data_IF_942521098423
#
_entry.id   IF_942521098423
#
_cell.length_a   1.000
_cell.length_b   1.000
_cell.length_c   1.000
_cell.angle_alpha   90.00
_cell.angle_beta   90.00
_cell.angle_gamma   90.00
#
_symmetry.space_group_name_H-M   'P 1'
#
loop_
_entity.id
_entity.type
_entity.pdbx_description
1 polymer ?
#
# COMPACT_ATOMS: atom_id res chain seq x y z
N UNK A 1 13.66 2.92 9.77
CA UNK A 1 12.23 2.24 9.32
C UNK A 1 11.90 1.32 10.95
N UNK A 2 10.75 1.49 11.63
CA UNK A 2 10.03 1.00 12.49
C UNK A 2 10.07 -0.61 12.17
N UNK A 3 10.45 -1.68 13.26
CA UNK A 3 10.50 -3.23 13.06
C UNK A 3 9.05 -3.24 13.60
N UNK A 4 8.42 -4.37 13.06
CA UNK A 4 7.23 -4.99 13.36
C UNK A 4 7.49 -6.46 14.21
N UNK A 5 7.01 -6.95 15.23
CA UNK A 5 7.32 -8.40 15.79
C UNK A 5 5.92 -8.88 14.98
N UNK A 6 5.57 -10.15 14.51
CA UNK A 6 4.95 -10.88 14.02
C UNK A 6 4.54 -12.38 15.23
N UNK A 7 3.88 -11.96 16.42
CA UNK A 7 4.22 -13.61 16.96
C UNK A 7 2.81 -13.92 16.78
N UNK A 8 3.32 -15.70 16.53
CA UNK A 8 1.96 -16.73 16.08
C UNK A 8 2.90 -18.20 16.20
N UNK A 9 1.26 -18.82 17.17
CA UNK A 9 1.75 -20.07 17.26
C UNK A 9 1.85 -21.06 15.82
N UNK A 10 2.16 -20.48 14.80
CA UNK A 10 2.10 -21.02 13.33
C UNK A 10 3.02 -20.48 12.58
N UNK A 11 4.00 -20.41 12.64
CA UNK A 11 5.27 -19.98 11.84
C UNK A 11 5.22 -20.30 10.06
N UNK A 12 4.50 -21.81 10.47
CA UNK A 12 4.43 -22.30 8.86
C UNK A 12 3.03 -21.63 7.62
N UNK A 13 2.53 -21.49 8.79
CA UNK A 13 0.77 -20.89 8.00
C UNK A 13 1.41 -19.81 6.98
N UNK A 14 0.49 -20.19 6.10
CA UNK A 14 0.40 -19.22 5.01
C UNK A 14 0.42 -17.96 4.92
N UNK A 15 -0.78 -17.84 5.41
CA UNK A 15 -1.36 -16.26 6.17
C UNK A 15 -0.18 -15.48 6.47
N UNK A 16 0.32 -16.27 7.91
CA UNK A 16 1.51 -15.69 8.55
C UNK A 16 2.61 -15.24 7.77
N UNK A 17 3.29 -16.25 6.30
CA UNK A 17 4.08 -15.60 5.70
C UNK A 17 4.09 -13.90 5.13
N UNK A 18 1.97 -14.28 4.00
CA UNK A 18 1.56 -12.97 3.52
C UNK A 18 1.27 -11.91 4.33
N UNK A 19 0.92 -11.77 5.35
CA UNK A 19 1.27 -10.66 6.52
C UNK A 19 2.35 -10.32 7.02
N UNK A 20 3.64 -10.81 6.77
CA UNK A 20 5.08 -10.74 6.76
C UNK A 20 5.87 -9.93 5.89
N UNK A 21 4.86 -10.02 4.41
CA UNK A 21 5.58 -10.12 3.36
C UNK A 21 5.15 -8.91 3.02
N UNK A 22 4.14 -8.33 3.26
CA UNK A 22 3.35 -6.82 3.15
C UNK A 22 3.62 -6.11 4.48
N UNK A 23 3.68 -6.27 5.21
CA UNK A 23 3.77 -5.64 6.48
C UNK A 23 4.88 -4.99 6.38
N UNK A 24 5.97 -5.22 5.98
CA UNK A 24 6.83 -5.25 5.86
C UNK A 24 7.91 -4.81 7.00
N UNK A 25 9.80 -5.06 7.07
CA UNK A 25 10.01 -4.56 8.18
C UNK A 25 9.63 -5.37 9.17
N UNK A 26 9.01 -6.72 9.10
CA UNK A 26 8.73 -7.30 10.01
C UNK A 26 9.32 -8.48 10.40
N UNK A 27 9.38 -9.05 11.39
CA UNK A 27 10.02 -10.69 11.83
C UNK A 27 8.66 -11.36 12.32
N UNK A 28 8.50 -12.73 11.71
CA UNK A 28 7.88 -13.61 12.17
C UNK A 28 8.45 -14.62 13.29
N UNK A 29 7.93 -14.96 14.54
CA UNK A 29 8.68 -15.16 15.43
C UNK A 29 7.63 -16.22 16.12
N UNK A 30 7.84 -17.47 16.44
CA UNK A 30 7.47 -18.55 17.91
C UNK A 30 7.08 -17.52 19.11
N UNK A 31 5.86 -17.56 20.13
CA UNK A 31 5.84 -17.41 21.01
C UNK A 31 6.97 -18.08 22.82
N UNK A 32 7.45 -19.07 22.09
CA UNK A 32 8.71 -19.82 22.39
C UNK A 32 9.97 -19.54 22.44
N UNK A 33 9.91 -18.99 20.79
CA UNK A 33 11.52 -17.96 20.62
C UNK A 33 11.95 -17.12 21.65
N UNK A 34 13.82 -17.09 21.93
CA UNK A 34 14.11 -15.87 22.43
C UNK A 34 14.02 -14.68 21.73
N UNK A 35 13.58 -13.50 21.88
CA UNK A 35 13.19 -12.23 21.46
C UNK A 35 13.35 -11.22 22.34
N UNK A 36 14.47 -10.34 21.77
CA UNK A 36 14.82 -9.06 22.29
C UNK A 36 13.47 -8.10 22.01
N UNK A 37 12.02 -8.10 22.78
CA UNK A 37 11.62 -7.09 22.53
C UNK A 37 11.54 -5.37 21.96
N UNK A 38 12.53 -4.95 22.46
CA UNK A 38 13.17 -3.47 22.76
C UNK A 38 13.70 -3.01 21.47
N UNK A 39 13.59 -4.44 20.06
CA UNK A 39 13.54 -3.87 18.71
C UNK A 39 12.71 -3.82 17.85
N UNK A 40 11.73 -4.02 18.37
CA UNK A 40 10.20 -3.79 17.80
C UNK A 40 9.29 -2.62 18.25
N UNK A 41 8.54 -2.30 17.40
CA UNK A 41 7.70 -0.78 17.69
C UNK A 41 6.85 -1.39 17.78
N UNK A 42 6.20 -2.35 16.86
CA UNK A 42 5.04 -2.62 16.77
C UNK A 42 4.72 -4.24 17.35
N UNK A 43 3.51 -5.06 17.11
CA UNK A 43 3.20 -6.20 17.59
C UNK A 43 2.05 -6.78 16.89
N UNK A 44 1.62 -7.51 15.85
CA UNK A 44 1.08 -8.29 15.66
C UNK A 44 1.02 -9.87 16.25
N UNK A 45 0.37 -10.04 17.61
CA UNK A 45 0.05 -11.37 17.97
C UNK A 45 -1.40 -12.09 16.85
N UNK A 46 -0.74 -13.17 16.07
CA UNK A 46 -1.13 -13.92 15.45
C UNK A 46 -1.92 -15.40 15.87
N UNK A 47 -3.11 -15.78 15.99
CA UNK A 47 -3.24 -16.96 16.77
C UNK A 47 -4.42 -17.42 15.36
N UNK A 48 -3.33 -18.58 15.46
CA UNK A 48 -4.29 -19.89 14.28
C UNK A 48 -4.68 -21.04 15.36
N UNK A 49 -6.18 -20.84 15.18
CA UNK A 49 -6.85 -22.18 15.58
C UNK A 49 -7.01 -23.37 15.38
N UNK A 50 -5.85 -23.83 14.33
CA UNK A 50 -5.83 -25.10 13.88
C UNK A 50 -4.75 -25.58 14.80
N UNK A 51 -3.89 -24.86 15.35
CA UNK A 51 -3.06 -25.44 16.09
C UNK A 51 -3.17 -25.09 17.39
N UNK A 52 -4.26 -24.67 18.44
CA UNK A 52 -4.57 -24.49 19.35
C UNK A 52 -5.57 -25.59 19.12
N UNK A 53 -6.61 -25.83 18.58
CA UNK A 53 -7.63 -26.93 18.71
C UNK A 53 -7.49 -28.78 17.84
N UNK A 54 -6.22 -28.54 17.24
CA UNK A 54 -5.44 -29.82 16.66
C UNK A 54 -5.30 -31.28 18.21
N UNK A 55 -5.34 -30.57 19.31
CA UNK A 55 -5.18 -30.96 20.63
C UNK A 55 -6.15 -31.71 21.56
N UNK A 56 -7.64 -31.85 20.53
CA UNK A 56 -8.26 -32.00 21.95
C UNK A 56 -8.91 -31.00 23.06
N UNK A 57 -8.78 -30.10 22.60
CA UNK A 57 -8.86 -29.02 23.60
C UNK A 57 -10.52 -28.29 23.56
N UNK A 58 -11.33 -28.40 24.11
CA UNK A 58 -13.13 -27.98 24.09
C UNK A 58 -12.93 -26.48 24.37
N UNK A 59 -12.10 -25.93 25.27
CA UNK A 59 -12.30 -24.54 25.38
C UNK A 59 -10.41 -24.12 25.45
N UNK A 60 -10.69 -22.13 24.69
CA UNK A 60 -9.62 -21.71 24.55
C UNK A 60 -8.55 -21.82 25.59
N UNK A 61 -9.13 -21.52 26.88
CA UNK A 61 -8.78 -21.02 28.18
C UNK A 61 -7.92 -22.33 28.52
N UNK A 62 -8.74 -23.84 28.55
CA UNK A 62 -7.47 -24.85 29.21
C UNK A 62 -6.55 -25.13 28.11
N UNK A 63 -5.74 -24.27 27.36
CA UNK A 63 -4.60 -24.23 26.64
C UNK A 63 -3.63 -23.86 27.53
N UNK A 64 -2.69 -24.43 27.76
CA UNK A 64 -1.48 -23.53 28.73
C UNK A 64 -0.47 -23.10 27.97
N UNK A 65 -0.41 -23.46 26.75
CA UNK A 65 0.42 -22.75 26.08
C UNK A 65 0.51 -21.24 25.27
N UNK A 66 -1.34 -21.40 24.89
CA UNK A 66 -1.83 -20.11 24.55
C UNK A 66 -2.24 -18.96 25.70
N UNK A 67 -2.37 -19.47 26.74
CA UNK A 67 -2.33 -18.96 28.25
C UNK A 67 -0.78 -18.29 28.64
N UNK A 68 0.36 -18.90 28.45
CA UNK A 68 1.79 -18.60 28.16
C UNK A 68 2.09 -17.70 27.42
N UNK A 69 1.35 -17.93 25.96
CA UNK A 69 1.64 -16.78 25.10
C UNK A 69 0.89 -15.74 25.52
N UNK A 70 -0.13 -15.19 25.43
CA UNK A 70 -1.04 -13.96 25.87
C UNK A 70 -0.68 -13.49 27.59
N UNK A 71 -0.17 -14.23 28.19
CA UNK A 71 0.45 -13.81 29.59
C UNK A 71 1.88 -12.43 28.71
N UNK A 72 2.91 -13.43 28.40
CA UNK A 72 3.65 -13.13 27.72
C UNK A 72 3.81 -11.78 27.07
N UNK A 73 2.58 -11.89 25.81
CA UNK A 73 2.46 -10.40 25.15
C UNK A 73 2.18 -9.49 26.32
N UNK A 74 1.16 -9.45 27.10
CA UNK A 74 0.74 -8.71 28.30
C UNK A 74 1.87 -7.89 29.15
N UNK A 75 3.28 -9.25 29.37
CA UNK A 75 3.95 -8.43 30.12
C UNK A 75 4.85 -7.59 29.55
N UNK A 76 5.31 -7.88 28.26
CA UNK A 76 6.28 -7.54 27.44
C UNK A 76 6.11 -6.37 26.34
N UNK A 77 4.76 -6.23 25.83
CA UNK A 77 4.48 -5.06 25.12
C UNK A 77 3.25 -4.10 25.72
N UNK A 78 2.97 -3.63 26.65
CA UNK A 78 2.19 -2.66 27.31
C UNK A 78 2.07 -1.83 26.65
N UNK A 79 3.80 -1.05 26.14
CA UNK A 79 3.87 0.40 26.43
C UNK A 79 3.99 0.76 24.64
N UNK A 80 3.94 -0.83 23.90
CA UNK A 80 3.70 -1.00 22.24
C UNK A 80 2.10 -1.14 21.61
N UNK A 81 2.68 -0.79 20.22
CA UNK A 81 1.16 -0.81 19.39
C UNK A 81 1.08 -2.44 18.94
N UNK A 82 -0.04 -2.90 19.66
CA UNK A 82 -0.20 -4.40 19.52
C UNK A 82 -1.79 -4.30 18.87
N UNK A 83 -1.93 -5.39 17.62
CA UNK A 83 -2.57 -5.90 17.30
C UNK A 83 -2.72 -7.27 16.96
N UNK A 84 -3.88 -7.66 17.65
CA UNK A 84 -4.42 -9.03 17.75
C UNK A 84 -5.05 -9.89 16.58
N UNK A 85 -4.83 -10.79 15.98
CA UNK A 85 -4.77 -11.69 14.55
C UNK A 85 -5.65 -12.95 14.98
N UNK A 86 -6.66 -13.33 14.84
CA UNK A 86 -7.38 -14.74 14.52
C UNK A 86 -7.06 -15.28 13.21
N UNK A 87 -6.61 -16.00 12.80
CA UNK A 87 -6.77 -17.47 12.03
C UNK A 87 -7.81 -18.49 11.91
N UNK A 88 -8.54 -18.88 11.20
CA UNK A 88 -9.15 -19.39 11.12
C UNK A 88 -9.77 -20.05 10.02
N UNK A 89 -10.96 -21.24 10.15
CA UNK A 89 -10.94 -21.46 9.22
C UNK A 89 -12.73 -22.17 9.59
N UNK A 90 -14.03 -22.36 8.28
CA UNK A 90 -15.32 -22.50 8.24
C UNK A 90 -15.63 -23.47 9.50
N UNK A 91 -14.55 -24.35 10.27
CA UNK A 91 -14.51 -25.25 10.78
C UNK A 91 -14.70 -24.51 12.68
N UNK A 92 -14.12 -23.89 12.22
CA UNK A 92 -13.30 -23.07 13.87
C UNK A 92 -14.32 -21.65 14.15
N UNK A 93 -15.45 -21.03 12.96
CA UNK A 93 -16.33 -19.96 13.30
C UNK A 93 -16.68 -19.77 14.83
N UNK A 94 -17.82 -20.80 15.68
CA UNK A 94 -17.91 -20.98 16.37
C UNK A 94 -17.36 -20.68 17.65
N UNK A 95 -15.41 -20.72 17.36
CA UNK A 95 -14.77 -20.31 18.76
C UNK A 95 -13.93 -19.03 18.62
N UNK A 96 -14.35 -17.90 17.79
CA UNK A 96 -13.74 -16.94 17.47
C UNK A 96 -14.63 -16.31 18.78
N UNK A 97 -15.63 -16.20 19.13
CA UNK A 97 -15.76 -15.46 20.07
C UNK A 97 -15.59 -15.78 21.87
N UNK A 98 -15.18 -17.28 21.87
CA UNK A 98 -14.04 -17.68 22.81
C UNK A 98 -12.65 -16.96 22.72
N UNK A 99 -12.24 -17.26 21.41
CA UNK A 99 -10.84 -17.21 21.27
C UNK A 99 -10.64 -15.50 21.62
N UNK A 100 -11.57 -14.53 21.13
CA UNK A 100 -11.78 -13.03 21.49
C UNK A 100 -11.68 -12.51 22.71
N UNK A 101 -12.73 -13.54 23.83
CA UNK A 101 -13.19 -13.38 24.87
C UNK A 101 -11.56 -13.56 25.97
N UNK A 102 -10.70 -14.54 25.70
CA UNK A 102 -9.74 -14.77 26.04
C UNK A 102 -8.76 -13.87 25.67
N UNK A 103 -8.57 -13.64 24.63
CA UNK A 103 -7.91 -12.73 24.31
C UNK A 103 -8.02 -11.17 25.04
N UNK A 104 -8.94 -10.79 24.98
CA UNK A 104 -9.30 -9.76 26.09
C UNK A 104 -8.99 -9.59 27.09
N UNK A 105 -9.25 -11.00 27.69
CA UNK A 105 -8.89 -10.62 29.60
C UNK A 105 -7.56 -10.63 29.83
N UNK A 106 -6.69 -11.81 28.45
CA UNK A 106 -5.66 -11.56 28.91
C UNK A 106 -4.59 -10.50 28.35
N UNK A 107 -4.62 -10.29 27.18
CA UNK A 107 -3.58 -9.27 26.41
C UNK A 107 -4.17 -7.64 26.89
N UNK A 108 -5.18 -7.39 25.94
CA UNK A 108 -5.42 -6.05 26.47
C UNK A 108 -7.36 -5.91 26.18
N UNK A 109 -8.22 -5.60 26.65
CA UNK A 109 -9.39 -4.98 26.38
C UNK A 109 -10.14 -4.25 25.65
N UNK A 110 -9.48 -4.14 24.55
CA UNK A 110 -9.55 -3.14 23.85
C UNK A 110 -10.04 -3.80 21.97
N UNK A 111 -11.31 -3.28 21.09
CA UNK A 111 -11.47 -3.58 19.92
C UNK A 111 -10.21 -3.72 18.84
N UNK A 112 -9.09 -4.41 18.79
CA UNK A 112 -7.94 -4.38 17.63
C UNK A 112 -7.71 -5.86 17.65
N UNK A 113 -8.72 -6.26 17.12
CA UNK A 113 -9.04 -7.49 16.45
C UNK A 113 -8.96 -7.56 14.78
N UNK A 114 -8.24 -8.50 14.49
CA UNK A 114 -8.45 -8.60 12.98
C UNK A 114 -9.04 -10.39 12.82
N UNK A 115 -10.44 -10.52 12.23
CA UNK A 115 -10.18 -12.01 11.59
C UNK A 115 -10.07 -12.09 10.14
N UNK A 116 -9.20 -13.63 10.34
CA UNK A 116 -8.30 -13.90 9.09
C UNK A 116 -8.98 -15.53 8.73
N UNK A 117 -9.86 -15.56 7.69
CA UNK A 117 -10.45 -16.75 7.15
C UNK A 117 -9.36 -17.26 6.49
N UNK A 118 -9.00 -18.19 6.51
CA UNK A 118 -8.63 -19.05 5.55
C UNK A 118 -8.78 -19.69 3.91
N UNK A 119 -10.34 -19.69 4.42
CA UNK A 119 -11.27 -20.20 3.41
C UNK A 119 -11.44 -19.40 2.33
N UNK A 120 -11.30 -18.11 2.64
CA UNK A 120 -11.49 -16.53 1.37
C UNK A 120 -10.32 -16.19 1.12
N UNK A 121 -10.04 -16.74 -0.24
CA UNK A 121 -9.29 -16.19 -0.96
C UNK A 121 -8.69 -14.50 -0.92
N UNK A 122 -7.56 -14.44 -0.58
CA UNK A 122 -6.73 -13.06 -0.24
C UNK A 122 -7.28 -12.40 0.96
N UNK A 123 -7.87 -12.86 1.67
CA UNK A 123 -8.27 -12.54 3.31
C UNK A 123 -7.23 -12.10 3.97
N UNK A 124 -6.24 -12.69 3.55
CA UNK A 124 -4.94 -12.25 4.63
C UNK A 124 -4.22 -11.46 3.80
N UNK A 125 -4.19 -11.29 2.48
CA UNK A 125 -3.96 -9.82 2.19
C UNK A 125 -4.40 -8.67 2.08
N UNK A 126 -5.88 -8.51 2.22
CA UNK A 126 -6.94 -7.56 2.95
C UNK A 126 -5.98 -7.08 3.65
N UNK A 127 -6.11 -7.98 5.24
CA UNK A 127 -5.86 -7.96 6.29
C UNK A 127 -4.53 -7.54 6.45
N UNK A 128 -3.49 -7.34 5.67
CA UNK A 128 -2.12 -7.76 5.91
C UNK A 128 -2.08 -6.03 5.42
N UNK A 129 -2.60 -5.55 4.63
CA UNK A 129 -3.10 -4.30 4.24
C UNK A 129 -3.73 -3.07 4.99
N UNK A 130 -4.63 -3.53 5.89
CA UNK A 130 -5.06 -2.61 6.72
C UNK A 130 -4.15 -2.80 7.70
N UNK A 131 -3.65 -3.61 8.85
CA UNK A 131 -2.73 -3.78 8.99
C UNK A 131 -1.95 -2.97 9.15
N UNK A 132 -0.97 -2.66 8.18
CA UNK A 132 0.05 -1.88 7.83
C UNK A 132 -0.43 -0.70 7.73
N UNK A 133 -1.23 -0.32 6.88
CA UNK A 133 -1.89 1.06 6.87
C UNK A 133 -2.29 1.51 8.71
N UNK A 134 -2.79 1.08 9.15
CA UNK A 134 -2.62 1.44 10.82
C UNK A 134 -1.44 1.71 11.20
N UNK A 135 -0.62 0.15 11.40
CA UNK A 135 0.66 0.86 12.08
C UNK A 135 1.40 2.05 11.41
N UNK A 136 0.95 2.42 10.22
CA UNK A 136 2.12 3.36 9.37
C UNK A 136 1.24 4.42 9.87
N UNK A 137 0.10 5.21 10.46
CA UNK A 137 -0.68 6.36 10.78
C UNK A 137 0.02 6.24 12.05
N UNK A 138 0.07 5.06 12.85
CA UNK A 138 -0.24 5.31 14.28
C UNK A 138 1.16 5.78 14.81
N UNK A 139 2.49 5.46 14.01
CA UNK A 139 3.91 5.19 13.93
C UNK A 139 4.43 7.16 13.41
N UNK A 140 3.64 8.03 13.37
CA UNK A 140 4.18 9.19 12.67
C UNK A 140 4.85 10.07 14.01
N UNK A 141 5.65 9.65 14.71
CA UNK A 141 6.51 10.87 15.06
C UNK A 141 7.27 11.61 14.28
N UNK A 142 7.44 11.70 12.90
CA UNK A 142 8.36 11.88 11.40
C UNK A 142 6.95 13.27 11.01
N UNK A 143 7.03 14.40 10.95
CA UNK A 143 6.44 15.30 10.53
C UNK A 143 5.66 14.87 9.14
N UNK A 144 4.36 15.12 8.79
CA UNK A 144 4.25 15.11 7.52
C UNK A 144 4.43 16.42 7.00
N UNK A 145 4.33 17.15 5.72
CA UNK A 145 4.77 18.20 4.86
C UNK A 145 3.33 18.53 5.27
N UNK A 146 2.69 20.02 5.58
CA UNK A 146 1.16 20.45 5.12
C UNK A 146 0.82 20.11 3.76
N UNK A 147 -0.36 19.89 3.40
CA UNK A 147 -0.67 19.60 2.30
C UNK A 147 -0.82 20.55 0.84
N UNK A 148 -0.78 21.93 1.49
CA UNK A 148 -0.40 22.54 -0.34
C UNK A 148 1.02 22.44 -0.38
N UNK A 149 2.18 22.96 0.35
CA UNK A 149 3.01 22.85 0.40
C UNK A 149 3.78 21.34 -0.26
N UNK A 150 3.35 20.51 -0.19
CA UNK A 150 3.37 19.43 -0.85
C UNK A 150 3.01 18.66 -2.04
N UNK A 151 2.12 19.62 -2.16
CA UNK A 151 1.37 19.54 -3.95
C UNK A 151 2.38 20.63 -4.31
N UNK A 152 2.79 21.92 -3.98
CA UNK A 152 3.78 22.33 -4.51
C UNK A 152 5.02 21.79 -5.06
N UNK A 153 5.50 21.00 -3.79
CA UNK A 153 6.48 20.25 -4.35
C UNK A 153 6.58 19.06 -5.31
N UNK A 154 5.22 18.17 -4.98
CA UNK A 154 5.14 17.26 -6.26
C UNK A 154 4.69 18.23 -7.34
N UNK A 155 4.26 18.97 -7.52
CA UNK A 155 4.01 19.94 -8.86
C UNK A 155 5.59 20.09 -9.40
N UNK A 156 6.43 20.56 -8.83
CA UNK A 156 7.87 21.26 -9.15
C UNK A 156 8.35 19.92 -9.87
N UNK A 157 7.72 19.04 -8.94
CA UNK A 157 8.73 17.37 -9.23
C UNK A 157 8.28 16.88 -10.91
N UNK A 158 7.12 16.89 -10.18
CA UNK A 158 6.55 16.66 -12.06
C UNK A 158 7.22 17.50 -13.17
N UNK A 159 7.27 18.97 -12.91
CA UNK A 159 7.67 19.98 -14.10
C UNK A 159 8.95 19.82 -14.21
N UNK A 160 9.96 19.52 -13.14
CA UNK A 160 11.32 19.03 -13.94
C UNK A 160 11.94 17.81 -14.36
N UNK A 161 10.32 16.81 -14.28
CA UNK A 161 10.67 15.36 -15.07
C UNK A 161 9.95 15.96 -16.76
N UNK A 162 10.44 14.81 -17.82
CA UNK A 162 9.94 15.09 -19.00
C UNK A 162 9.07 13.61 -19.31
N UNK A 163 9.65 12.41 -18.23
CA UNK A 163 9.02 10.81 -19.03
C UNK A 163 8.80 10.61 -17.89
N UNK A 164 8.05 9.46 -17.78
CA UNK A 164 7.12 8.75 -16.64
C UNK A 164 6.87 7.13 -17.06
N UNK A 165 7.07 6.06 -15.66
CA UNK A 165 6.79 4.71 -16.31
C UNK A 165 4.85 4.46 -16.09
N UNK A 166 4.20 4.49 -17.16
CA UNK A 166 3.07 3.80 -16.97
C UNK A 166 2.95 2.55 -17.21
N UNK A 167 2.23 1.77 -15.53
CA UNK A 167 2.07 0.37 -15.22
C UNK A 167 0.75 0.49 -15.58
N UNK A 168 -0.12 -0.63 -16.05
CA UNK A 168 -1.36 -0.84 -16.41
C UNK A 168 -1.70 -2.11 -16.21
N UNK A 169 -2.39 -2.77 -16.12
CA UNK A 169 -2.65 -4.34 -15.65
C UNK A 169 -4.25 -4.56 -16.52
N UNK A 170 -4.82 -5.81 -17.18
CA UNK A 170 -5.45 -5.64 -17.16
C UNK A 170 -6.14 -7.93 -17.49
N UNK A 171 -6.97 -8.23 -17.57
CA UNK A 171 -7.10 -9.95 -17.37
C UNK A 171 -5.23 -10.74 -17.26
N UNK A 172 -4.96 -9.91 -15.94
CA UNK A 172 -3.70 -10.59 -15.59
C UNK A 172 -2.61 -10.82 -16.42
N UNK A 173 -2.72 -9.76 -17.48
CA UNK A 173 -1.50 -8.93 -18.74
C UNK A 173 -1.01 -7.70 -17.98
N UNK A 174 0.02 -7.97 -17.30
CA UNK A 174 0.85 -6.31 -16.63
C UNK A 174 1.69 -5.63 -17.76
N UNK A 175 1.36 -4.67 -18.00
CA UNK A 175 2.03 -3.45 -18.55
C UNK A 175 2.71 -2.67 -18.22
N UNK A 176 4.48 -2.55 -18.86
CA UNK A 176 5.11 -0.89 -18.37
C UNK A 176 5.76 -0.39 -19.15
N UNK A 177 5.36 1.07 -19.50
CA UNK A 177 5.26 1.71 -20.94
C UNK A 177 6.00 3.10 -20.63
N UNK A 178 7.59 3.25 -21.09
CA UNK A 178 8.24 4.92 -20.90
C UNK A 178 7.18 5.61 -21.68
N UNK A 179 6.81 6.50 -21.36
CA UNK A 179 5.68 7.85 -21.93
C UNK A 179 6.52 9.27 -21.55
N UNK A 180 6.76 9.86 -22.87
CA UNK A 180 6.61 11.64 -21.92
C UNK A 180 5.27 12.47 -22.40
N UNK A 181 5.27 12.99 -20.95
CA UNK A 181 4.02 13.53 -21.10
C UNK A 181 4.33 15.02 -21.38
N UNK A 182 3.40 15.80 -20.81
CA UNK A 182 2.88 17.52 -20.60
C UNK A 182 1.83 17.45 -19.33
N UNK A 183 2.55 17.94 -18.52
CA UNK A 183 1.49 18.21 -17.16
C UNK A 183 0.68 19.58 -17.09
N UNK A 184 -0.83 19.87 -17.26
CA UNK A 184 -1.33 21.03 -17.42
C UNK A 184 -2.86 20.91 -16.38
N UNK A 185 -2.84 21.83 -15.64
CA UNK A 185 -4.21 21.92 -14.59
C UNK A 185 -3.96 20.86 -13.96
N UNK A 186 -3.33 20.15 -13.26
CA UNK A 186 -3.52 18.65 -12.18
C UNK A 186 -3.63 17.71 -12.92
N UNK A 187 -3.09 17.20 -14.34
CA UNK A 187 -3.61 16.11 -15.06
C UNK A 187 -2.22 15.97 -16.61
N UNK A 188 -2.27 14.67 -16.25
CA UNK A 188 -1.18 14.07 -17.12
C UNK A 188 -2.01 13.98 -18.79
N UNK A 189 -1.13 14.29 -19.67
CA UNK A 189 -1.40 14.39 -21.30
C UNK A 189 -0.47 13.31 -21.92
N UNK A 190 -0.59 12.69 -22.65
CA UNK A 190 0.25 11.59 -23.80
C UNK A 190 -0.03 11.81 -24.45
N UNK A 191 0.95 12.46 -25.52
CA UNK A 191 0.68 12.45 -27.02
C UNK A 191 1.15 11.01 -27.96
N UNK A 192 -0.02 10.08 -28.59
CA UNK A 192 0.92 9.10 -28.65
C UNK A 192 0.06 8.21 -30.09
N UNK A 193 0.55 7.78 -30.76
CA UNK A 193 0.74 6.75 -32.13
C UNK A 193 -0.26 5.82 -31.90
N UNK A 194 -0.73 5.98 -30.80
CA UNK A 194 -1.39 4.65 -30.13
C UNK A 194 -0.73 3.77 -29.73
N UNK A 195 -0.97 1.94 -30.11
CA UNK A 195 0.04 0.91 -29.42
C UNK A 195 -0.54 0.68 -28.22
N UNK A 196 -0.38 -1.04 -27.61
CA UNK A 196 -0.55 -1.71 -27.29
C UNK A 196 -1.10 -1.38 -25.59
N UNK A 197 0.00 -0.28 -24.95
CA UNK A 197 -0.95 0.19 -23.51
C UNK A 197 -2.03 0.71 -23.56
N UNK A 198 -3.25 0.93 -24.80
CA UNK A 198 -4.46 1.12 -24.50
C UNK A 198 -5.00 -0.60 -24.80
N UNK A 199 -4.41 -1.64 -25.22
CA UNK A 199 -5.10 -3.23 -24.50
C UNK A 199 -5.82 -3.23 -23.06
N UNK A 200 -4.91 -2.62 -22.13
CA UNK A 200 -5.35 -2.65 -20.26
C UNK A 200 -6.30 -1.38 -20.39
N UNK A 201 -5.64 -0.39 -20.73
CA UNK A 201 -6.32 0.84 -20.63
C UNK A 201 -7.89 0.94 -21.23
N UNK A 202 -8.17 0.85 -21.87
CA UNK A 202 -9.46 0.92 -22.50
C UNK A 202 -10.57 -0.56 -21.51
N UNK A 203 -10.02 -0.99 -21.15
CA UNK A 203 -10.76 -2.31 -19.95
C UNK A 203 -10.41 -2.18 -18.88
N UNK A 204 -9.54 -1.65 -18.11
CA UNK A 204 -9.75 -1.01 -16.70
C UNK A 204 -8.51 0.71 -16.79
N UNK A 205 -9.27 1.57 -16.90
CA UNK A 205 -8.99 2.58 -16.35
C UNK A 205 -8.35 3.15 -14.91
N UNK A 206 -8.06 2.30 -14.39
CA UNK A 206 -7.01 2.23 -13.20
C UNK A 206 -5.29 1.91 -13.79
N UNK A 207 -4.33 2.74 -13.48
CA UNK A 207 -3.23 2.80 -14.10
C UNK A 207 -2.25 3.68 -12.38
N UNK A 208 -1.45 3.14 -12.73
CA UNK A 208 -0.05 3.45 -11.83
C UNK A 208 0.86 4.40 -12.73
N UNK A 209 1.28 5.49 -12.16
CA UNK A 209 2.91 6.36 -12.79
C UNK A 209 3.63 6.15 -12.29
N UNK A 210 4.53 6.40 -12.60
CA UNK A 210 6.45 6.49 -11.74
C UNK A 210 7.47 7.84 -12.30
N UNK A 211 7.64 8.55 -11.52
CA UNK A 211 8.57 9.89 -11.89
C UNK A 211 9.93 9.66 -11.20
N UNK A 212 10.88 9.21 -11.43
CA UNK A 212 12.05 9.07 -10.61
C UNK A 212 12.99 9.66 -10.91
N UNK A 213 14.16 10.19 -9.62
CA UNK A 213 15.14 10.46 -10.09
C UNK A 213 16.52 9.33 -10.65
N UNK A 214 17.67 9.63 -11.09
CA UNK A 214 18.76 8.62 -11.45
C UNK A 214 18.88 8.25 -10.16
N UNK A 215 18.97 7.04 -9.55
CA UNK A 215 19.23 6.60 -8.13
C UNK A 215 20.92 6.48 -8.26
N UNK A 216 21.32 7.61 -7.42
CA UNK A 216 22.77 7.85 -6.86
C UNK A 216 23.00 7.81 -5.08
N UNK A 217 22.09 7.64 -4.87
CA UNK A 217 22.50 7.06 -3.21
C UNK A 217 21.45 6.89 -2.38
N UNK A 218 21.19 5.86 -1.56
CA UNK A 218 20.24 5.79 -0.65
C UNK A 218 19.78 6.76 -0.11
N UNK A 219 20.67 7.76 0.24
CA UNK A 219 20.19 9.19 1.01
C UNK A 219 19.83 10.38 0.28
N UNK A 220 19.44 10.19 -1.12
CA UNK A 220 19.26 11.26 -2.14
C UNK A 220 18.10 10.72 -3.18
N UNK A 221 17.01 9.36 -2.14
CA UNK A 221 16.60 9.02 -2.81
C UNK A 221 15.18 9.64 -3.16
N UNK A 222 14.54 9.84 -4.33
CA UNK A 222 13.51 10.99 -4.97
C UNK A 222 12.73 10.27 -6.03
N UNK A 223 11.63 10.28 -5.64
CA UNK A 223 10.60 10.16 -7.09
C UNK A 223 9.16 9.58 -6.32
N UNK A 224 8.55 9.65 -7.19
CA UNK A 224 6.56 9.90 -7.11
C UNK A 224 5.85 8.54 -8.06
N UNK A 225 5.16 8.14 -7.05
CA UNK A 225 4.04 7.06 -7.78
C UNK A 225 2.94 7.85 -7.25
N UNK A 226 2.21 7.97 -8.89
CA UNK A 226 0.83 8.70 -8.56
C UNK A 226 -0.24 7.60 -9.67
N UNK A 227 -1.50 7.29 -8.49
CA UNK A 227 -2.59 6.31 -9.04
C UNK A 227 -3.69 7.39 -9.53
N UNK A 228 -3.77 6.54 -10.77
CA UNK A 228 -4.69 7.62 -12.05
C UNK A 228 -5.87 7.03 -12.51
N UNK A 229 -6.61 7.62 -13.06
CA UNK A 229 -7.90 7.43 -13.99
C UNK A 229 -7.71 7.53 -15.34
N UNK A 230 -7.40 6.43 -16.21
CA UNK A 230 -7.43 7.25 -17.38
C UNK A 230 -7.70 7.23 -18.28
N UNK A 231 -7.92 8.15 -19.17
CA UNK A 231 -9.29 8.85 -20.18
C UNK A 231 -8.50 8.36 -21.60
N UNK A 232 -8.86 8.27 -22.88
CA UNK A 232 -8.68 8.19 -24.13
C UNK A 232 -9.44 9.65 -24.56
N UNK A 233 -8.75 10.09 -24.49
CA UNK A 233 -9.73 11.30 -25.19
C UNK A 233 -10.44 11.74 -26.88
N UNK A 234 -11.80 11.84 -26.59
CA UNK A 234 -12.34 11.84 -28.54
C UNK A 234 -11.03 12.50 -29.22
N UNK A 235 -11.18 12.42 -30.52
CA UNK A 235 -10.07 13.55 -31.42
C UNK A 235 -10.91 14.57 -31.99
N UNK A 236 -12.31 15.12 -31.38
CA UNK A 236 -12.89 16.33 -31.86
C UNK A 236 -12.81 16.96 -30.67
N UNK A 237 -13.00 16.37 -29.08
CA UNK A 237 -12.88 17.19 -27.93
C UNK A 237 -12.21 18.19 -28.11
N UNK A 238 -12.96 19.59 -27.16
CA UNK A 238 -11.68 20.68 -27.46
C UNK A 238 -10.30 20.59 -25.92
N UNK A 239 -10.71 19.10 -24.99
CA UNK A 239 -9.39 19.16 -24.55
C UNK A 239 -8.51 17.82 -25.37
N UNK A 240 -8.78 17.37 -26.20
CA UNK A 240 -7.85 16.66 -26.80
C UNK A 240 -6.82 18.21 -28.29
N UNK A 241 -7.96 18.57 -28.55
CA UNK A 241 -7.40 20.01 -29.14
C UNK A 241 -6.41 20.90 -28.68
N UNK A 242 -6.79 21.25 -27.35
CA UNK A 242 -5.87 21.84 -25.70
C UNK A 242 -4.33 20.70 -26.05
N UNK A 243 -4.79 19.76 -25.72
CA UNK A 243 -3.17 18.60 -25.80
C UNK A 243 -2.42 18.49 -26.81
N UNK A 244 -2.99 18.80 -27.47
CA UNK A 244 -2.20 18.75 -28.94
C UNK A 244 -1.58 20.71 -29.18
N UNK A 245 -2.14 21.49 -28.78
CA UNK A 245 -1.96 22.78 -28.70
C UNK A 245 -1.01 23.07 -27.95
N UNK A 246 -0.91 22.09 -26.80
CA UNK A 246 -0.06 21.77 -25.76
C UNK A 246 1.86 21.63 -26.38
N UNK A 247 1.70 20.92 -27.08
CA UNK A 247 2.18 20.59 -28.14
C UNK A 247 3.30 21.22 -29.01
N UNK A 248 2.20 21.97 -29.62
CA UNK A 248 2.07 23.23 -30.92
C UNK A 248 1.79 22.39 -32.29
N UNK A 249 0.53 21.43 -31.68
CA UNK A 249 0.48 20.59 -32.96
C UNK A 249 -1.07 21.50 -33.34
N UNK A 250 -0.98 22.14 -33.92
CA UNK A 250 -2.22 22.88 -34.43
C UNK A 250 -2.96 21.83 -35.98
N UNK A 251 -4.23 22.62 -35.83
CA UNK A 251 -4.91 21.32 -36.69
C UNK A 251 -4.47 21.38 -37.97
N UNK A 252 -3.72 22.15 -38.76
CA UNK A 252 -2.82 22.22 -40.29
C UNK A 252 -1.88 21.03 -40.31
N UNK A 253 -1.03 21.49 -38.90
CA UNK A 253 0.34 19.91 -38.59
C UNK A 253 -0.19 18.66 -39.08
N UNK A 254 -1.18 18.64 -37.83
CA UNK A 254 -2.30 17.04 -37.47
C UNK A 254 -2.81 16.40 -38.88
N UNK A 255 -3.21 17.15 -40.47
CA UNK A 255 -3.96 17.01 -41.09
C UNK A 255 -2.99 16.77 -42.18
N UNK A 256 -1.13 16.90 -41.66
CA UNK A 256 -0.79 16.38 -42.88
C UNK A 256 0.17 15.21 -42.68
N UNK A 257 -0.59 14.64 -40.89
CA UNK A 257 0.11 13.21 -40.87
C UNK A 257 -0.35 12.53 -41.37
N UNK A 258 0.17 11.69 -41.71
CA UNK A 258 -0.69 10.14 -42.00
C UNK A 258 -1.36 8.97 -41.41
N UNK A 259 -1.04 9.44 -40.02
CA UNK A 259 -1.53 8.50 -39.17
C UNK A 259 -2.26 9.75 -38.09
N UNK A 260 -2.99 9.01 -37.54
CA UNK A 260 -3.68 10.18 -36.39
C UNK A 260 -3.51 9.70 -34.75
N UNK A 261 -3.03 10.96 -34.48
CA UNK A 261 -1.99 11.02 -32.94
C UNK A 261 -3.42 10.56 -31.86
N UNK A 262 -3.48 9.92 -30.89
CA UNK A 262 -4.17 10.08 -29.73
C UNK A 262 -3.82 10.84 -28.73
N UNK A 263 -4.27 11.08 -27.85
CA UNK A 263 -4.51 11.73 -26.75
C UNK A 263 -4.96 10.58 -25.46
N UNK A 264 -3.83 10.59 -24.39
CA UNK A 264 -4.17 9.24 -23.51
C UNK A 264 -4.34 10.76 -22.34
N UNK A 265 -5.01 10.89 -21.49
CA UNK A 265 -5.34 11.71 -20.03
C UNK A 265 -5.31 10.96 -18.99
N UNK A 266 -4.47 11.11 -17.92
CA UNK A 266 -4.28 10.74 -16.72
C UNK A 266 -4.43 11.44 -15.69
N UNK A 267 -5.52 11.38 -15.27
CA UNK A 267 -6.31 12.03 -13.86
C UNK A 267 -5.51 11.72 -12.65
N UNK A 268 -4.86 12.51 -11.78
CA UNK A 268 -4.69 11.77 -10.30
C UNK A 268 -5.32 11.80 -9.32
N UNK A 269 -5.23 10.56 -8.77
CA UNK A 269 -6.28 9.97 -7.76
C UNK A 269 -5.54 10.12 -6.32
N UNK A 270 -4.21 9.47 -6.01
CA UNK A 270 -3.65 9.55 -4.94
C UNK A 270 -1.92 9.80 -5.43
N UNK A 271 -1.35 10.50 -4.66
CA UNK A 271 -0.09 10.94 -4.54
C UNK A 271 1.63 9.88 -3.72
N UNK A 272 2.02 9.32 -3.52
CA UNK A 272 3.43 9.17 -2.94
C UNK A 272 4.72 9.53 -3.18
N UNK A 273 4.58 10.29 -2.69
CA UNK A 273 5.90 11.30 -2.99
C UNK A 273 6.97 10.67 -1.98
N UNK A 274 8.15 10.45 -2.49
CA UNK A 274 9.07 9.99 -1.81
C UNK A 274 10.70 10.85 -2.04
N UNK A 275 10.94 11.66 -1.11
CA UNK A 275 12.35 12.19 -1.00
C UNK A 275 12.94 12.16 0.52
N UNK A 276 14.19 11.33 0.54
CA UNK A 276 14.55 11.10 1.23
C UNK A 276 15.54 12.44 2.27
N UNK A 277 16.05 13.11 1.38
CA UNK A 277 16.12 14.66 1.95
C UNK A 277 15.34 15.39 3.29
N UNK A 278 14.62 15.27 3.33
CA UNK A 278 13.25 15.30 4.21
C UNK A 278 13.46 15.24 5.53
N UNK A 279 13.99 14.12 5.56
CA UNK A 279 14.57 13.76 7.56
C UNK A 279 15.59 14.74 8.09
N UNK A 280 15.79 15.69 7.21
CA UNK A 280 17.04 16.65 7.71
C UNK A 280 15.93 17.27 8.40
N UNK A 281 14.93 18.01 8.12
CA UNK A 281 13.74 18.86 8.51
C UNK A 281 13.21 17.96 9.44
N UNK A 282 12.88 16.51 9.98
CA UNK A 282 12.46 16.17 10.81
C UNK A 282 10.98 15.50 9.60
N UNK A 283 10.84 15.75 8.32
CA UNK A 283 9.70 14.77 7.81
C UNK A 283 9.76 13.98 7.73
N UNK A 284 9.03 13.12 7.31
CA UNK A 284 8.85 11.56 6.58
C UNK A 284 9.38 11.47 5.68
N UNK A 285 10.35 10.77 5.19
CA UNK A 285 10.84 11.19 3.33
C UNK A 285 9.47 10.09 2.63
N UNK A 286 8.47 9.85 3.12
CA UNK A 286 7.11 8.91 2.82
C UNK A 286 6.07 10.04 2.48
N UNK A 287 5.44 10.51 1.79
CA UNK A 287 4.40 11.41 1.89
C UNK A 287 3.18 11.01 1.05
N UNK A 288 1.88 11.69 1.26
CA UNK A 288 0.98 10.85 0.90
C UNK A 288 -0.14 11.95 0.52
N UNK A 289 -0.42 11.67 -0.11
CA UNK A 289 -1.78 13.30 -0.96
C UNK A 289 -2.72 12.48 -1.97
N UNK A 290 -3.80 12.77 -0.97
CA UNK A 290 -5.16 12.29 -2.43
C UNK A 290 -5.35 13.91 -3.04
N UNK A 291 -6.14 13.04 -4.37
CA UNK A 291 -5.93 14.52 -5.06
C UNK A 291 -7.32 15.18 -4.50
N UNK A 292 -8.38 14.44 -3.93
CA UNK A 292 -9.46 15.05 -3.34
C UNK A 292 -9.73 15.62 -2.41
N UNK A 293 -8.30 15.85 -1.73
CA UNK A 293 -7.63 17.09 -0.36
C UNK A 293 -7.78 18.34 -0.90
N UNK A 294 -7.21 18.63 -2.27
CA UNK A 294 -7.01 19.78 -2.78
C UNK A 294 -8.18 20.57 -3.30
N UNK A 295 -9.49 20.09 -3.18
CA UNK A 295 -10.52 20.77 -2.92
C UNK A 295 -11.16 21.09 -2.57
#
# INVERSE_FOLDING_TARGET
>A
MRKTLILTNNTKERSSQVLGSIISHSKIKTYMDHIDYDRYDNLLMLVDLDQVLGQKIKYLDGDKTFLEMTNYVKVNFLDKKIKLGVLFDASQIYQLNECVRVLKNNVMSANNFVFINKDVENDSISSALEIREEFDIFNSSEKLIDKSKLKERIDGFILDHKTLNLASCSADVPRSTILEYIYHEGSFYIITEGGIKFSNLLINERASISIHDEFTSMAKVKGLVVYTKSELLDLKSQEYKMAMALRGLDENKLSRLDIDLYVLKLSPLDYIYTDFSLRVDGYSPYQFLNSKDLK
#
